data_IF_838525894510
#
_entry.id   IF_838525894510
#
_cell.length_a   1.000
_cell.length_b   1.000
_cell.length_c   1.000
_cell.angle_alpha   90.00
_cell.angle_beta   90.00
_cell.angle_gamma   90.00
#
_symmetry.space_group_name_H-M   'P 1'
#
loop_
_entity.id
_entity.type
_entity.pdbx_description
1 polymer ?
#
# COMPACT_ATOMS: atom_id res chain seq x y z
N UNK A 1 13.69 -16.73 -1.03
CA UNK A 1 13.34 -16.42 0.46
C UNK A 1 11.65 -16.63 0.57
N UNK A 2 11.48 -17.05 1.93
CA UNK A 2 10.08 -17.81 2.28
C UNK A 2 9.03 -16.66 3.41
N UNK A 3 10.13 -15.07 3.30
CA UNK A 3 9.47 -14.27 4.31
C UNK A 3 10.30 -13.00 3.99
N UNK A 4 9.60 -11.77 3.76
CA UNK A 4 10.40 -10.50 4.05
C UNK A 4 11.47 -10.42 5.54
N UNK A 5 12.50 -9.41 4.49
CA UNK A 5 13.59 -8.85 5.73
C UNK A 5 12.75 -7.62 6.80
N UNK A 6 13.17 -7.79 8.08
CA UNK A 6 12.78 -6.94 9.11
C UNK A 6 13.62 -5.72 8.52
N UNK A 7 13.17 -4.54 9.35
CA UNK A 7 14.24 -3.27 8.81
C UNK A 7 15.64 -3.31 8.83
N UNK A 8 15.69 -3.87 10.37
CA UNK A 8 17.15 -4.47 10.90
C UNK A 8 18.24 -5.04 9.88
N UNK A 9 17.06 -6.29 9.50
CA UNK A 9 17.86 -7.06 8.29
C UNK A 9 17.79 -6.71 7.25
N UNK A 10 16.79 -5.42 6.17
CA UNK A 10 17.45 -4.36 5.28
C UNK A 10 18.47 -3.46 5.54
N UNK A 11 18.80 -2.78 6.72
CA UNK A 11 19.56 -1.62 7.11
C UNK A 11 21.18 -3.16 7.00
N UNK A 12 20.97 -3.97 7.80
CA UNK A 12 21.96 -4.72 7.67
C UNK A 12 22.68 -5.40 6.10
N UNK A 13 21.63 -5.85 5.58
CA UNK A 13 21.39 -6.38 4.49
C UNK A 13 22.56 -4.84 3.54
N UNK A 14 22.15 -3.93 3.50
CA UNK A 14 22.42 -2.73 2.98
C UNK A 14 23.75 -2.27 2.96
N UNK A 15 24.72 -2.64 4.45
CA UNK A 15 25.79 -2.38 4.92
C UNK A 15 26.30 -3.03 3.98
N UNK A 16 25.79 -4.59 3.76
CA UNK A 16 26.96 -5.87 3.54
C UNK A 16 27.15 -5.29 1.93
N UNK A 17 26.20 -4.80 1.56
CA UNK A 17 25.92 -4.15 -0.23
C UNK A 17 27.15 -3.50 -0.47
N UNK A 18 27.31 -2.47 0.61
CA UNK A 18 28.35 -1.15 0.24
C UNK A 18 29.55 -1.75 0.77
N UNK A 19 29.62 -2.96 2.00
CA UNK A 19 31.04 -3.51 1.70
C UNK A 19 31.55 -3.86 0.47
N UNK A 20 30.34 -4.53 -0.34
CA UNK A 20 31.00 -5.64 -1.92
C UNK A 20 31.06 -4.54 -2.63
N UNK A 21 30.27 -3.59 -2.97
CA UNK A 21 30.71 -2.48 -4.20
C UNK A 21 30.94 -1.06 -3.30
N UNK A 22 32.07 -1.08 -2.31
CA UNK A 22 32.43 0.19 -2.22
C UNK A 22 32.68 1.20 -2.95
N UNK A 23 33.12 1.03 -4.28
CA UNK A 23 33.16 2.07 -5.06
C UNK A 23 31.54 2.33 -5.71
N UNK A 24 31.09 1.67 -5.98
CA UNK A 24 29.34 1.80 -6.65
C UNK A 24 28.26 2.16 -5.61
N UNK A 25 28.48 1.54 -4.19
CA UNK A 25 27.28 1.93 -3.50
C UNK A 25 27.59 2.92 -2.00
N UNK A 26 26.39 3.85 -1.88
CA UNK A 26 26.73 4.30 -0.56
C UNK A 26 26.05 4.52 0.38
N UNK A 27 26.15 3.87 1.85
CA UNK A 27 24.99 4.42 2.34
C UNK A 27 25.06 5.59 3.38
N UNK A 28 24.12 6.41 3.34
CA UNK A 28 24.32 7.57 4.79
C UNK A 28 22.54 7.75 5.29
N UNK A 29 22.43 8.55 6.35
CA UNK A 29 21.22 8.89 7.26
C UNK A 29 20.64 10.40 6.43
N UNK A 30 19.77 10.23 6.02
CA UNK A 30 18.85 11.29 5.52
C UNK A 30 17.94 12.19 6.59
N UNK A 31 18.30 11.29 7.81
CA UNK A 31 16.90 11.80 8.17
C UNK A 31 16.89 10.82 10.03
N UNK A 32 15.22 11.28 10.58
CA UNK A 32 15.66 10.89 11.77
C UNK A 32 13.81 11.01 11.66
N UNK A 33 13.26 9.57 12.61
CA UNK A 33 11.58 9.75 12.58
C UNK A 33 11.08 10.22 13.84
N UNK A 34 9.75 10.30 14.04
CA UNK A 34 9.33 10.94 15.62
C UNK A 34 10.14 10.30 16.37
N UNK A 35 9.69 9.24 16.68
CA UNK A 35 10.53 8.23 17.75
C UNK A 35 12.17 7.83 17.43
N UNK A 36 12.79 9.16 16.87
CA UNK A 36 14.19 9.06 16.90
C UNK A 36 14.82 7.91 16.08
N UNK A 37 14.55 6.99 15.50
CA UNK A 37 14.82 6.25 14.62
C UNK A 37 15.63 6.34 13.21
N UNK A 38 17.05 6.30 13.27
CA UNK A 38 17.23 6.67 11.18
C UNK A 38 16.19 6.33 10.60
N UNK A 39 16.68 7.45 9.56
CA UNK A 39 16.16 7.26 8.13
C UNK A 39 17.21 6.87 7.10
N UNK A 40 17.54 5.83 6.64
CA UNK A 40 18.72 5.58 6.34
C UNK A 40 18.34 5.32 4.11
N UNK A 41 19.57 5.92 3.84
CA UNK A 41 18.84 5.66 2.12
C UNK A 41 20.85 5.28 1.87
N UNK A 42 20.64 3.82 0.76
CA UNK A 42 21.35 3.57 -0.01
C UNK A 42 21.47 4.48 -1.88
N UNK A 43 22.33 5.00 -1.78
CA UNK A 43 22.72 5.19 -3.28
C UNK A 43 23.60 3.97 -4.12
N UNK A 44 23.46 4.13 -5.43
CA UNK A 44 24.02 2.71 -6.52
C UNK A 44 24.20 3.66 -7.78
N UNK A 45 25.39 3.43 -7.86
CA UNK A 45 25.83 4.46 -9.49
C UNK A 45 26.05 5.77 -9.03
N UNK A 46 26.98 6.77 -10.07
CA UNK A 46 27.23 8.30 -10.05
C UNK A 46 26.28 9.29 -11.15
N UNK A 47 25.64 8.32 -12.45
CA UNK A 47 25.50 9.20 -13.00
C UNK A 47 24.39 9.92 -12.59
N UNK A 48 24.10 11.24 -13.64
CA UNK A 48 23.68 12.34 -13.79
C UNK A 48 22.18 12.46 -13.40
N UNK A 49 21.39 11.77 -13.68
CA UNK A 49 20.04 10.79 -13.39
C UNK A 49 19.57 9.91 -12.78
N UNK A 50 19.15 10.76 -11.63
CA UNK A 50 18.28 10.30 -10.60
C UNK A 50 16.79 9.70 -10.57
N UNK A 51 16.91 8.32 -9.98
CA UNK A 51 15.46 7.47 -9.64
C UNK A 51 15.83 7.33 -8.33
N UNK A 52 14.45 7.35 -7.73
CA UNK A 52 13.93 7.93 -6.14
C UNK A 52 13.37 6.93 -5.98
N UNK A 53 14.08 6.15 -4.90
CA UNK A 53 12.79 4.72 -4.59
C UNK A 53 13.01 4.29 -3.15
N UNK A 54 11.04 4.42 -2.49
CA UNK A 54 10.84 4.68 -1.58
C UNK A 54 10.33 3.19 -0.73
N UNK A 55 10.93 2.80 -0.05
CA UNK A 55 10.58 1.32 0.78
C UNK A 55 9.79 1.69 1.81
N UNK A 56 8.80 0.52 2.11
CA UNK A 56 7.49 1.08 3.30
C UNK A 56 7.39 2.20 3.61
N UNK A 57 6.57 3.26 2.65
CA UNK A 57 5.94 3.58 3.29
C UNK A 57 4.99 4.22 4.28
N UNK A 58 4.61 3.10 4.04
CA UNK A 58 3.84 2.31 5.04
C UNK A 58 4.00 0.85 6.27
N UNK A 59 3.77 1.00 7.06
CA UNK A 59 4.26 -0.40 8.08
C UNK A 59 3.22 -1.70 8.03
N UNK A 60 2.02 -1.80 7.55
CA UNK A 60 1.88 -2.95 6.92
C UNK A 60 1.94 -3.72 5.88
N UNK A 61 3.11 -2.77 4.87
CA UNK A 61 3.37 -3.44 3.58
C UNK A 61 5.04 -3.60 3.40
N UNK A 62 5.09 -5.08 4.03
CA UNK A 62 6.88 -5.74 4.32
C UNK A 62 7.45 -6.24 3.03
N UNK A 63 6.99 -6.25 1.99
CA UNK A 63 7.90 -6.79 0.57
C UNK A 63 8.72 -5.09 0.64
N UNK A 64 8.09 -3.91 0.26
CA UNK A 64 9.38 -3.13 -0.08
C UNK A 64 10.84 -2.82 0.18
N UNK A 65 11.11 -3.29 1.00
CA UNK A 65 12.37 -3.44 1.73
C UNK A 65 12.99 -5.01 1.01
N UNK A 66 12.67 -5.89 0.82
CA UNK A 66 12.90 -7.43 -0.05
C UNK A 66 13.46 -6.36 -1.23
N UNK A 67 12.31 -5.79 -2.32
CA UNK A 67 12.72 -5.17 -3.36
C UNK A 67 13.80 -4.20 -3.77
N UNK A 68 13.67 -3.28 -2.73
CA UNK A 68 15.03 -2.06 -2.67
C UNK A 68 16.16 -2.91 -2.37
N UNK A 69 16.77 -4.10 -1.61
CA UNK A 69 17.69 -4.74 -1.73
C UNK A 69 18.04 -5.35 -2.88
N UNK A 70 16.79 -6.40 -3.36
CA UNK A 70 16.82 -6.70 -5.06
C UNK A 70 17.89 -5.54 -5.72
N UNK A 71 16.73 -4.71 -5.92
CA UNK A 71 17.17 -3.38 -6.97
C UNK A 71 18.66 -3.32 -6.77
N UNK A 72 18.70 -2.65 -5.56
CA UNK A 72 19.80 -1.99 -5.56
C UNK A 72 21.71 -3.36 -5.71
N UNK A 73 21.02 -4.82 -5.26
CA UNK A 73 22.02 -5.65 -6.00
C UNK A 73 22.19 -5.61 -7.94
N UNK A 74 20.81 -5.67 -8.15
CA UNK A 74 20.84 -5.84 -9.71
C UNK A 74 21.50 -4.59 -10.42
N UNK A 75 21.62 -3.06 -9.96
CA UNK A 75 22.37 -2.52 -10.53
C UNK A 75 23.67 -1.71 -10.32
N UNK A 76 23.81 -2.69 -8.80
CA UNK A 76 25.29 -2.61 -8.16
C UNK A 76 26.15 -4.33 -9.04
N UNK A 77 24.98 -5.18 -9.08
CA UNK A 77 26.15 -6.42 -10.00
C UNK A 77 26.55 -5.17 -12.19
N UNK A 78 25.69 -4.42 -11.95
CA UNK A 78 26.43 -3.61 -13.81
C UNK A 78 25.38 -4.53 -14.74
N UNK A 79 24.48 -4.59 -14.99
CA UNK A 79 23.53 -5.25 -16.06
C UNK A 79 23.17 -3.83 -16.46
N UNK A 80 23.96 -3.88 -17.52
CA UNK A 80 23.83 -2.75 -18.66
C UNK A 80 23.24 -2.75 -19.45
N UNK A 81 21.95 -4.41 -19.56
CA UNK A 81 21.21 -4.36 -20.47
C UNK A 81 20.01 -2.89 -20.45
N UNK A 82 19.61 -2.53 -19.22
CA UNK A 82 18.40 -1.43 -19.39
C UNK A 82 19.31 -0.08 -19.96
N UNK A 83 18.97 0.89 -20.29
CA UNK A 83 19.91 2.06 -19.54
C UNK A 83 19.81 2.82 -18.27
N UNK A 84 18.91 2.46 -17.53
CA UNK A 84 18.62 2.95 -16.33
C UNK A 84 19.23 1.93 -15.49
N UNK A 85 19.86 0.72 -15.80
CA UNK A 85 20.62 -0.02 -14.98
C UNK A 85 22.44 0.00 -15.13
N UNK A 86 22.61 1.07 -15.93
CA UNK A 86 23.85 1.50 -16.35
C UNK A 86 24.07 2.47 -14.98
N UNK A 87 24.92 2.26 -14.28
CA UNK A 87 25.61 2.68 -12.75
C UNK A 87 26.09 4.20 -13.23
N UNK A 88 26.94 4.54 -14.63
CA UNK A 88 27.63 5.48 -15.21
C UNK A 88 26.04 6.63 -15.86
N UNK A 89 25.14 6.28 -15.94
CA UNK A 89 24.25 6.84 -16.59
C UNK A 89 22.89 7.51 -15.68
N UNK A 90 22.86 6.63 -14.99
CA UNK A 90 21.38 6.79 -13.47
C UNK A 90 22.41 6.58 -12.02
N UNK A 91 21.91 7.30 -11.66
CA UNK A 91 21.97 7.43 -9.64
C UNK A 91 20.43 6.70 -9.19
N UNK A 92 20.70 5.45 -8.80
CA UNK A 92 19.43 5.05 -7.54
C UNK A 92 19.59 4.99 -6.26
N UNK A 93 18.60 6.11 -5.96
CA UNK A 93 18.79 6.85 -4.65
C UNK A 93 17.58 5.95 -3.26
N UNK A 94 17.76 4.85 -2.77
CA UNK A 94 16.75 4.09 -2.51
C UNK A 94 16.75 4.11 -0.57
N UNK A 95 15.41 4.72 -0.36
CA UNK A 95 15.15 5.20 1.33
C UNK A 95 14.58 3.33 1.39
N UNK A 96 15.72 3.17 2.34
CA UNK A 96 15.53 1.74 2.55
C UNK A 96 14.02 1.36 3.54
N UNK A 97 13.77 2.30 4.46
CA UNK A 97 12.09 2.50 5.25
C UNK A 97 11.75 4.19 5.40
N UNK A 98 11.07 4.28 4.98
CA UNK A 98 10.64 5.61 5.08
C UNK A 98 9.47 6.10 6.80
N UNK A 99 8.74 4.68 7.29
CA UNK A 99 8.31 5.14 8.52
C UNK A 99 8.74 3.44 9.61
N UNK A 100 9.55 3.96 9.59
CA UNK A 100 10.06 3.00 10.46
C UNK A 100 9.83 2.92 11.99
N UNK A 101 8.66 4.03 12.42
CA UNK A 101 8.14 3.98 13.50
C UNK A 101 6.51 3.13 13.60
N UNK A 102 6.11 3.54 12.63
CA UNK A 102 5.15 2.32 11.95
C UNK A 102 5.29 0.99 12.01
N UNK A 103 6.47 0.97 11.58
CA UNK A 103 6.89 -0.54 11.15
C UNK A 103 7.55 -1.11 12.48
N UNK A 104 8.01 -0.41 13.24
CA UNK A 104 7.97 -1.14 15.18
C UNK A 104 6.90 -1.44 15.17
N UNK A 105 5.82 -0.31 15.46
CA UNK A 105 4.38 -1.31 15.61
C UNK A 105 3.39 -2.05 14.87
N UNK A 106 4.22 -2.90 14.00
CA UNK A 106 3.96 -4.12 13.14
C UNK A 106 5.11 -4.88 13.48
N UNK A 107 5.50 -5.17 14.79
CA UNK A 107 6.33 -6.21 14.79
C UNK A 107 5.75 -7.43 14.84
N UNK A 108 6.52 -8.43 14.33
CA UNK A 108 6.23 -9.94 13.79
C UNK A 108 5.54 -9.75 12.58
N UNK A 109 5.36 -9.18 11.93
CA UNK A 109 4.31 -8.99 10.50
C UNK A 109 5.09 -9.53 9.56
N UNK A 110 6.80 -9.77 9.23
CA UNK A 110 7.16 -10.54 8.41
C UNK A 110 7.42 -12.08 8.75
N UNK A 111 7.38 -11.99 9.65
CA UNK A 111 6.59 -13.56 10.56
C UNK A 111 5.26 -14.18 10.34
N UNK A 112 4.82 -13.45 10.53
CA UNK A 112 3.28 -12.92 10.45
C UNK A 112 2.82 -13.81 8.90
N UNK A 113 3.24 -13.05 7.98
CA UNK A 113 3.34 -12.98 6.40
C UNK A 113 4.03 -14.15 6.07
N UNK A 114 4.39 -15.03 6.89
CA UNK A 114 5.42 -16.30 6.08
C UNK A 114 4.66 -17.70 6.20
N UNK A 115 5.16 -18.70 5.15
CA UNK A 115 4.32 -19.97 5.07
C UNK A 115 3.25 -20.13 3.72
N UNK A 116 2.51 -20.98 4.02
CA UNK A 116 1.94 -21.10 2.48
C UNK A 116 0.59 -20.79 2.49
N UNK A 117 -0.40 -20.45 3.41
CA UNK A 117 -1.32 -19.91 3.91
C UNK A 117 -1.76 -18.76 3.94
N UNK A 118 -2.89 -17.99 3.61
CA UNK A 118 -3.25 -16.78 3.60
C UNK A 118 -3.20 -16.14 5.04
N UNK A 119 -3.07 -16.92 5.74
CA UNK A 119 -2.80 -16.56 7.53
C UNK A 119 -3.57 -14.95 7.83
N UNK A 120 -4.56 -14.61 7.04
CA UNK A 120 -5.20 -13.15 7.78
C UNK A 120 -5.27 -12.98 8.74
N UNK A 121 -5.40 -14.15 9.56
CA UNK A 121 -5.54 -13.47 11.15
C UNK A 121 -4.10 -13.19 11.71
N UNK A 122 -3.05 -13.78 11.02
CA UNK A 122 -1.83 -13.35 11.81
C UNK A 122 -1.47 -12.16 11.40
N UNK A 123 -1.75 -11.74 10.34
CA UNK A 123 -1.64 -10.81 9.68
C UNK A 123 -2.23 -9.34 10.07
N UNK A 124 -3.55 -9.52 10.32
CA UNK A 124 -4.52 -8.47 10.74
C UNK A 124 -4.08 -7.95 12.35
N UNK A 125 -3.76 -9.34 12.89
CA UNK A 125 -3.25 -9.42 14.59
C UNK A 125 -1.85 -8.47 14.71
N UNK A 126 -0.82 -8.50 13.34
CA UNK A 126 0.57 -7.70 13.58
C UNK A 126 0.81 -6.92 13.00
N UNK A 127 -0.02 -6.23 11.73
CA UNK A 127 -0.50 -5.12 10.61
C UNK A 127 -0.68 -4.19 11.40
N UNK A 128 -0.03 -3.13 11.60
CA UNK A 128 -0.36 -1.36 12.03
C UNK A 128 -0.63 -0.79 10.66
N UNK A 129 -1.29 0.07 10.86
CA UNK A 129 -1.71 1.51 9.12
C UNK A 129 -1.84 2.57 10.42
N UNK A 130 -1.08 3.79 10.48
CA UNK A 130 -1.30 4.93 10.92
C UNK A 130 -1.86 5.77 10.40
N UNK A 131 -3.25 6.73 11.40
CA UNK A 131 -4.16 7.78 10.45
C UNK A 131 -3.32 8.34 9.43
N UNK A 132 -4.37 9.08 8.48
CA UNK A 132 -3.45 9.49 7.59
C UNK A 132 -2.44 10.80 7.86
N UNK A 133 -2.62 11.55 8.49
CA UNK A 133 -2.33 12.82 9.28
C UNK A 133 -0.93 11.95 9.91
N UNK A 134 -0.46 10.63 9.86
CA UNK A 134 0.45 10.03 10.69
C UNK A 134 1.51 9.01 9.94
N UNK A 135 0.90 9.09 8.38
CA UNK A 135 1.66 7.74 7.60
C UNK A 135 2.47 9.84 6.42
N UNK A 136 3.96 9.04 6.12
CA UNK A 136 5.00 9.80 5.82
C UNK A 136 4.92 10.31 4.75
N UNK A 137 3.91 9.45 3.48
CA UNK A 137 3.73 9.89 1.78
C UNK A 137 2.34 11.15 1.95
N UNK A 138 1.61 10.43 2.98
CA UNK A 138 0.00 11.21 2.92
C UNK A 138 -0.11 12.38 3.88
N UNK A 139 0.38 12.47 5.01
CA UNK A 139 0.28 13.50 6.13
C UNK A 139 0.50 14.84 6.36
N UNK A 140 1.73 15.11 5.00
CA UNK A 140 1.41 16.81 4.16
C UNK A 140 0.09 16.80 3.72
N UNK A 141 -1.09 16.47 3.05
CA UNK A 141 -2.31 16.44 2.96
C UNK A 141 -2.74 17.09 3.97
N UNK A 142 -3.48 16.86 5.16
CA UNK A 142 -3.46 17.10 5.87
C UNK A 142 -2.87 17.93 7.09
N UNK A 143 -1.96 18.45 6.42
CA UNK A 143 -1.29 19.86 7.20
C UNK A 143 0.08 19.69 8.07
N UNK A 144 0.09 17.99 8.36
CA UNK A 144 0.75 17.91 9.25
C UNK A 144 2.71 17.69 8.57
N UNK A 145 3.11 18.64 9.19
CA UNK A 145 4.58 17.96 8.86
C UNK A 145 5.72 17.08 10.09
N UNK A 146 5.28 15.86 9.55
CA UNK A 146 6.48 14.77 9.92
C UNK A 146 7.69 15.37 9.74
N UNK A 147 8.81 14.43 10.02
CA UNK A 147 9.98 13.92 10.62
C UNK A 147 10.51 13.56 9.26
N UNK A 148 9.71 12.87 8.67
CA UNK A 148 10.03 11.41 7.54
C UNK A 148 9.90 12.22 6.45
N UNK A 149 8.16 12.84 6.33
CA UNK A 149 8.09 13.72 5.29
C UNK A 149 8.92 14.81 4.73
N UNK A 150 9.55 14.90 5.55
CA UNK A 150 10.67 16.52 5.79
C UNK A 150 12.34 15.67 5.26
N UNK A 151 12.52 14.88 5.62
CA UNK A 151 13.45 13.80 5.11
C UNK A 151 13.44 13.85 3.79
N UNK A 152 12.03 13.14 3.30
CA UNK A 152 11.72 12.79 1.94
C UNK A 152 11.61 13.78 1.02
N UNK A 153 11.17 14.92 1.40
CA UNK A 153 11.58 16.22 0.37
C UNK A 153 12.55 16.62 0.21
N UNK A 154 13.51 16.81 1.57
CA UNK A 154 14.86 17.23 1.77
C UNK A 154 15.58 16.41 -0.05
N UNK A 155 15.39 14.82 0.26
CA UNK A 155 16.36 14.52 -0.90
C UNK A 155 15.82 14.58 -2.24
N UNK A 156 14.46 14.90 -2.37
CA UNK A 156 13.65 15.21 -3.53
C UNK A 156 13.72 16.66 -4.40
N UNK A 157 14.04 17.24 -3.28
CA UNK A 157 15.19 18.75 -3.91
C UNK A 157 16.17 18.50 -4.19
N UNK A 158 17.51 17.60 -3.33
CA UNK A 158 18.80 17.35 -3.65
C UNK A 158 18.85 16.74 -4.84
N UNK A 159 18.04 15.55 -4.73
CA UNK A 159 18.55 14.55 -6.40
C UNK A 159 17.10 15.12 -7.26
N UNK A 160 16.39 15.74 -7.26
CA UNK A 160 15.56 16.55 -8.45
C UNK A 160 15.63 14.84 -9.23
N UNK A 161 14.50 13.94 -8.92
CA UNK A 161 14.52 12.73 -9.47
C UNK A 161 13.65 12.87 -10.71
N UNK A 162 13.88 12.03 -11.98
CA UNK A 162 13.21 11.83 -12.71
C UNK A 162 12.09 11.05 -12.79
N UNK A 163 12.33 9.98 -11.61
CA UNK A 163 11.38 9.30 -11.64
C UNK A 163 11.36 9.36 -9.89
N UNK A 164 10.31 8.71 -9.20
CA UNK A 164 10.72 8.34 -7.84
C UNK A 164 9.63 7.27 -8.18
N UNK A 165 9.69 6.38 -7.20
CA UNK A 165 9.28 4.85 -7.23
C UNK A 165 8.86 4.49 -5.61
N UNK A 166 7.53 4.44 -5.62
CA UNK A 166 6.84 4.24 -4.13
C UNK A 166 6.55 2.97 -3.73
N UNK A 167 7.31 1.64 -3.52
CA UNK A 167 7.13 0.58 -2.92
C UNK A 167 5.90 0.49 -1.95
N UNK A 168 4.64 -0.20 -2.58
CA UNK A 168 3.56 -0.55 -1.78
C UNK A 168 3.24 -1.94 -1.90
N UNK A 169 2.34 -2.11 -0.72
CA UNK A 169 1.43 -3.58 -1.52
C UNK A 169 0.45 -3.63 -0.64
N UNK A 170 -0.46 -4.79 -1.57
CA UNK A 170 -2.22 -4.37 -0.98
C UNK A 170 -2.02 -6.14 0.07
N UNK A 171 -2.63 -5.96 0.72
CA UNK A 171 -3.28 -7.35 1.63
C UNK A 171 -3.59 -8.23 0.39
N UNK A 172 -4.93 -7.98 -0.26
CA UNK A 172 -5.47 -8.66 -0.64
C UNK A 172 -5.79 -7.64 -2.41
N UNK A 173 -5.96 -8.37 -3.63
CA UNK A 173 -5.71 -7.95 -4.56
C UNK A 173 -5.50 -8.67 -5.85
N UNK A 174 -5.32 -7.44 -7.46
CA UNK A 174 -4.33 -7.61 -7.65
C UNK A 174 -3.19 -6.86 -7.97
N UNK A 175 -2.56 -6.99 -8.53
CA UNK A 175 -1.03 -5.77 -9.03
C UNK A 175 -1.52 -4.72 -9.55
N UNK A 176 -1.20 -3.59 -9.53
CA UNK A 176 -1.66 -2.05 -10.07
C UNK A 176 -0.35 -1.18 -9.91
N UNK A 177 -0.26 0.09 -10.91
CA UNK A 177 0.72 1.24 -10.61
C UNK A 177 -0.21 2.49 -10.96
N UNK A 178 -0.23 3.21 -9.57
CA UNK A 178 -0.63 4.14 -9.42
C UNK A 178 0.70 5.28 -10.03
N UNK A 179 0.14 6.00 -11.00
CA UNK A 179 1.18 7.48 -11.51
C UNK A 179 0.72 8.60 -11.40
N UNK A 180 1.73 9.43 -11.19
CA UNK A 180 1.41 11.20 -11.19
C UNK A 180 1.48 12.01 -12.18
N UNK A 181 1.78 10.80 -12.88
CA UNK A 181 1.70 11.54 -14.75
C UNK A 181 1.74 9.72 -15.28
N UNK A 182 1.13 10.21 -16.76
CA UNK A 182 1.30 8.95 -17.16
C UNK A 182 2.57 8.88 -17.82
N UNK A 183 2.91 7.43 -17.98
CA UNK A 183 4.06 6.61 -18.50
C UNK A 183 3.75 5.78 -19.87
N UNK A 184 3.83 6.26 -20.90
CA UNK A 184 3.41 5.63 -22.24
C UNK A 184 5.00 4.40 -22.33
N UNK A 185 4.79 3.64 -22.55
CA UNK A 185 5.13 2.42 -22.63
C UNK A 185 5.15 1.42 -21.40
N UNK A 186 4.87 1.81 -20.25
CA UNK A 186 5.12 0.88 -18.71
C UNK A 186 3.92 -0.61 -18.87
N UNK A 187 2.68 -0.10 -19.52
CA UNK A 187 1.88 -1.01 -19.23
C UNK A 187 2.64 -2.66 -20.24
N UNK A 188 3.14 -2.72 -21.15
CA UNK A 188 3.19 -3.60 -21.97
C UNK A 188 4.02 -4.24 -21.12
N UNK A 189 5.71 -4.27 -20.42
CA UNK A 189 5.88 -4.93 -19.68
C UNK A 189 5.70 -5.07 -18.43
N UNK A 190 4.86 -4.40 -17.56
CA UNK A 190 3.71 -4.51 -16.48
C UNK A 190 3.00 -5.56 -16.51
N UNK A 191 2.17 -5.79 -17.34
CA UNK A 191 1.39 -7.07 -17.79
C UNK A 191 2.16 -8.31 -17.84
N UNK A 192 3.19 -8.09 -18.68
CA UNK A 192 4.14 -9.28 -19.26
C UNK A 192 4.75 -10.05 -17.80
N UNK A 193 5.19 -9.20 -16.81
CA UNK A 193 5.58 -9.55 -15.64
C UNK A 193 4.82 -10.24 -14.37
N UNK A 194 3.64 -9.42 -14.61
CA UNK A 194 2.49 -10.16 -13.64
C UNK A 194 1.90 -11.59 -14.37
N UNK A 195 1.94 -11.43 -15.66
CA UNK A 195 1.78 -12.87 -16.26
C UNK A 195 2.75 -14.25 -15.59
N UNK A 196 4.03 -13.86 -15.88
CA UNK A 196 5.18 -14.53 -15.68
C UNK A 196 5.16 -15.04 -14.67
N UNK A 197 4.78 -14.49 -13.03
CA UNK A 197 4.40 -14.89 -11.77
C UNK A 197 3.32 -14.65 -11.52
N UNK A 198 2.33 -15.47 -12.42
CA UNK A 198 0.66 -15.37 -12.62
C UNK A 198 0.25 -14.72 -11.29
N UNK A 199 0.81 -13.36 -11.15
CA UNK A 199 -0.32 -12.42 -10.42
C UNK A 199 -1.34 -11.80 -11.58
N UNK A 200 -2.57 -11.93 -10.73
CA UNK A 200 -3.59 -11.28 -11.69
C UNK A 200 -2.99 -9.27 -11.65
N UNK A 201 -3.77 -8.90 -12.66
CA UNK A 201 -3.62 -7.62 -13.08
C UNK A 201 -4.63 -6.93 -12.42
N UNK A 202 -5.01 -6.10 -11.38
CA UNK A 202 -6.07 -5.45 -10.83
C UNK A 202 -7.14 -4.85 -11.84
N UNK A 203 -7.85 -4.80 -11.82
CA UNK A 203 -8.85 -4.05 -12.71
C UNK A 203 -9.85 -2.95 -11.87
N UNK A 204 -9.78 -1.99 -11.87
CA UNK A 204 -10.90 -1.28 -10.80
C UNK A 204 -10.16 -0.99 -9.50
N UNK A 205 -9.88 -0.41 -8.71
CA UNK A 205 -9.31 -0.15 -7.13
C UNK A 205 -10.04 1.04 -6.39
N UNK A 206 -10.23 0.70 -5.42
CA UNK A 206 -11.05 1.75 -4.34
C UNK A 206 -10.24 3.29 -4.43
N UNK A 207 -8.87 3.03 -4.48
CA UNK A 207 -7.82 4.46 -4.22
C UNK A 207 -7.64 5.07 -5.70
N UNK A 208 -8.39 4.63 -6.60
CA UNK A 208 -8.74 5.53 -8.27
C UNK A 208 -10.26 4.84 -8.75
N UNK A 209 -10.64 4.87 -7.81
CA UNK A 209 -12.11 4.80 -8.03
C UNK A 209 -12.55 6.52 -8.57
N UNK A 210 -13.58 5.55 -10.07
CA UNK A 210 -14.28 6.60 -10.55
C UNK A 210 -12.89 7.09 -11.46
N UNK A 211 -11.42 6.69 -11.91
CA UNK A 211 -10.67 7.27 -12.73
C UNK A 211 -10.63 6.61 -13.88
N UNK A 212 -10.52 7.89 -15.25
CA UNK A 212 -9.82 7.02 -16.32
C UNK A 212 -8.78 6.48 -16.53
N UNK A 213 -8.40 5.38 -17.26
CA UNK A 213 -7.26 4.80 -16.81
C UNK A 213 -6.49 4.12 -18.29
N UNK A 214 -5.66 4.49 -18.60
CA UNK A 214 -5.09 4.24 -19.92
C UNK A 214 -4.73 2.76 -20.28
N UNK A 215 -4.66 1.83 -19.07
CA UNK A 215 -4.64 0.42 -19.34
C UNK A 215 -5.12 -0.01 -18.21
N UNK A 216 -5.49 -1.77 -17.77
CA UNK A 216 -5.76 -2.30 -16.55
C UNK A 216 -4.47 -2.48 -15.71
N UNK A 217 -4.71 -2.21 -14.38
CA UNK A 217 -3.57 -1.68 -13.78
C UNK A 217 -2.88 -0.84 -13.73
N UNK A 218 -2.89 0.13 -14.58
CA UNK A 218 -2.31 1.45 -14.65
C UNK A 218 -3.24 2.91 -14.47
N UNK A 219 -3.51 3.29 -13.59
CA UNK A 219 -3.74 4.22 -12.97
C UNK A 219 -3.46 5.98 -12.68
N UNK A 220 -3.41 6.80 -13.40
CA UNK A 220 -3.25 8.05 -13.63
C UNK A 220 -4.13 9.39 -12.86
N UNK A 221 -3.05 9.64 -11.78
CA UNK A 221 -3.80 10.70 -10.99
C UNK A 221 -4.31 12.19 -11.84
N UNK A 222 -5.69 12.13 -11.48
CA UNK A 222 -6.44 12.79 -12.53
C UNK A 222 -5.88 14.43 -12.58
N UNK A 223 -6.51 15.58 -13.20
CA UNK A 223 -5.40 16.92 -13.37
C UNK A 223 -6.70 17.36 -11.80
N UNK A 224 -5.69 18.87 -11.19
CA UNK A 224 -6.61 19.23 -9.70
C UNK A 224 -8.12 19.38 -10.18
N UNK A 225 -7.67 19.88 -11.20
CA UNK A 225 -9.86 20.37 -11.69
C UNK A 225 -10.78 19.05 -11.98
N UNK A 226 -10.52 18.30 -12.48
CA UNK A 226 -11.23 16.67 -12.34
C UNK A 226 -12.16 16.54 -12.02
N UNK A 227 -13.36 16.48 -12.08
CA UNK A 227 -14.47 15.69 -11.35
C UNK A 227 -14.22 14.22 -10.95
N UNK A 228 -13.42 13.40 -11.52
CA UNK A 228 -12.81 12.07 -11.42
C UNK A 228 -12.51 11.78 -10.02
N UNK A 229 -12.02 12.58 -9.44
CA UNK A 229 -11.20 12.08 -8.20
C UNK A 229 -12.60 11.85 -7.12
N UNK A 230 -12.30 10.90 -6.30
CA UNK A 230 -12.72 10.23 -5.13
C UNK A 230 -13.36 11.93 -4.38
N UNK A 231 -14.05 11.88 -3.68
CA UNK A 231 -14.51 13.02 -3.22
C UNK A 231 -14.34 13.24 -1.80
N UNK A 232 -13.38 11.95 -1.13
CA UNK A 232 -12.96 12.20 0.19
C UNK A 232 -11.70 11.71 -0.03
N UNK A 233 -10.90 12.50 0.80
CA UNK A 233 -9.73 12.28 1.49
C UNK A 233 -8.41 12.27 0.63
N UNK A 234 -7.99 13.13 -1.15
CA UNK A 234 -7.67 13.25 -1.42
C UNK A 234 -7.63 14.79 -2.03
N UNK A 235 -8.37 15.90 -1.47
CA UNK A 235 -8.11 17.19 -1.18
C UNK A 235 -6.78 17.25 -1.07
N UNK A 236 -6.00 18.40 -1.84
CA UNK A 236 -4.83 18.78 -1.68
C UNK A 236 -3.52 17.37 -2.01
N UNK A 237 -4.52 16.26 -2.67
CA UNK A 237 -3.25 15.38 -3.18
C UNK A 237 -1.93 15.82 -3.57
N UNK A 238 -1.89 17.08 -4.15
CA UNK A 238 -0.48 17.58 -4.68
C UNK A 238 0.62 18.24 -3.34
N UNK A 239 -0.19 18.11 -2.24
CA UNK A 239 0.71 18.72 -1.21
C UNK A 239 1.92 17.36 -0.84
N UNK A 240 1.16 15.94 -1.22
CA UNK A 240 1.67 14.99 -0.64
C UNK A 240 2.95 14.95 -1.06
N UNK A 241 3.83 13.97 -0.77
CA UNK A 241 5.49 13.32 -0.89
C UNK A 241 5.49 13.18 -2.88
N UNK A 242 4.32 12.41 -2.94
CA UNK A 242 4.34 11.68 -4.43
C UNK A 242 4.14 12.84 -5.54
N UNK A 243 4.02 13.79 -5.19
CA UNK A 243 3.42 14.89 -6.65
C UNK A 243 4.61 15.84 -6.26
N UNK A 244 5.71 15.88 -5.20
CA UNK A 244 7.14 17.04 -5.33
C UNK A 244 8.04 16.75 -6.35
N UNK A 245 8.19 15.39 -7.21
CA UNK A 245 8.96 15.30 -7.99
C UNK A 245 8.25 16.25 -9.34
N UNK A 246 7.13 16.30 -9.22
CA UNK A 246 6.91 17.06 -10.42
C UNK A 246 7.17 18.54 -10.73
N UNK A 247 7.68 18.88 -9.95
CA UNK A 247 8.36 20.63 -9.26
C UNK A 247 9.64 20.20 -10.35
N UNK A 248 10.21 19.47 -10.63
CA UNK A 248 11.10 19.13 -11.01
C UNK A 248 11.38 18.46 -12.61
N UNK A 249 9.74 18.00 -12.94
CA UNK A 249 9.92 17.33 -14.26
C UNK A 249 9.93 16.21 -14.03
N UNK A 250 10.01 15.42 -12.98
CA UNK A 250 9.76 14.00 -12.85
C UNK A 250 8.27 13.39 -12.54
N UNK A 251 8.29 12.31 -12.37
CA UNK A 251 7.12 11.41 -12.35
C UNK A 251 6.83 10.44 -10.84
N UNK A 252 6.34 10.31 -10.47
CA UNK A 252 6.04 9.07 -9.45
C UNK A 252 4.93 7.80 -9.68
N UNK A 253 5.60 6.58 -9.78
CA UNK A 253 5.28 5.58 -9.69
C UNK A 253 5.14 4.82 -8.30
N UNK A 254 3.55 4.90 -7.81
CA UNK A 254 3.42 3.79 -6.87
C UNK A 254 2.92 2.37 -7.27
N UNK A 255 4.34 1.84 -7.13
CA UNK A 255 3.59 0.03 -7.52
C UNK A 255 4.20 -1.07 -6.82
N UNK A 256 2.45 -1.62 -6.56
CA UNK A 256 1.55 -2.58 -6.10
C UNK A 256 1.49 -3.54 -6.39
N UNK A 257 1.74 -4.81 -5.12
CA UNK A 257 2.21 -5.91 -5.12
C UNK A 257 1.10 -6.17 -4.03
N UNK A 258 0.20 -7.68 -4.33
CA UNK A 258 -0.23 -7.96 -3.54
C UNK A 258 0.29 -9.64 -2.58
N UNK A 259 -0.21 -9.00 -1.03
CA UNK A 259 0.24 -10.53 -0.36
C UNK A 259 -0.65 -11.54 -0.48
N UNK A 260 -1.65 -11.12 -0.57
CA UNK A 260 -2.99 -12.54 -1.45
C UNK A 260 -3.41 -11.94 -2.70
N UNK A 261 -3.03 -12.72 -3.16
CA UNK A 261 -4.26 -12.29 -4.78
C UNK A 261 -5.35 -13.07 -4.43
N UNK A 262 -6.45 -12.60 -5.13
CA UNK A 262 -7.64 -12.79 -5.46
C UNK A 262 -7.98 -13.42 -7.01
N UNK A 263 -8.88 -14.51 -7.34
CA UNK A 263 -8.79 -15.18 -8.31
C UNK A 263 -9.80 -14.38 -9.45
N UNK A 264 -10.56 -13.08 -8.51
CA UNK A 264 -11.43 -12.13 -9.50
C UNK A 264 -10.47 -11.08 -9.96
N UNK A 265 -9.47 -10.61 -9.87
CA UNK A 265 -9.31 -9.25 -10.02
C UNK A 265 -8.95 -8.95 -11.26
N UNK A 266 -8.42 -9.82 -12.11
CA UNK A 266 -8.85 -9.72 -13.01
C UNK A 266 -10.00 -10.36 -14.24
N UNK A 267 -11.40 -10.78 -13.83
CA UNK A 267 -12.53 -11.06 -14.30
C UNK A 267 -13.31 -9.38 -14.75
N UNK A 268 -13.22 -9.79 -16.38
CA UNK A 268 -13.99 -8.58 -16.90
C UNK A 268 -15.48 -8.83 -17.25
N UNK A 269 -15.78 -9.68 -16.72
CA UNK A 269 -17.49 -10.41 -17.06
C UNK A 269 -18.47 -9.29 -16.19
N UNK A 270 -19.62 -9.38 -17.01
CA UNK A 270 -20.48 -7.91 -16.18
C UNK A 270 -20.90 -8.88 -14.57
N UNK A 271 -20.92 -8.41 -14.11
CA UNK A 271 -21.76 -8.79 -12.37
C UNK A 271 -23.04 -9.12 -12.64
N UNK A 272 -23.25 -10.08 -12.61
CA UNK A 272 -24.71 -10.30 -12.41
C UNK A 272 -26.22 -9.31 -11.59
N UNK A 273 -25.38 -9.25 -10.39
CA UNK A 273 -26.35 -8.08 -10.17
C UNK A 273 -25.59 -7.34 -9.09
N UNK A 274 -24.76 -6.22 -10.06
CA UNK A 274 -24.03 -5.23 -9.63
C UNK A 274 -24.77 -3.77 -7.73
N UNK A 275 -25.80 -3.87 -8.16
CA UNK A 275 -26.87 -3.03 -7.42
C UNK A 275 -27.17 -3.99 -6.18
N UNK A 276 -27.37 -4.72 -5.98
CA UNK A 276 -27.36 -6.07 -4.79
C UNK A 276 -25.91 -6.17 -4.04
N UNK A 277 -25.41 -6.22 -4.75
CA UNK A 277 -23.47 -6.60 -4.22
C UNK A 277 -23.45 -5.13 -3.81
N UNK A 278 -23.30 -4.20 -4.51
CA UNK A 278 -23.03 -2.65 -3.34
C UNK A 278 -23.87 -2.27 -1.85
N UNK A 279 -24.80 -2.64 -2.37
CA UNK A 279 -25.93 -2.41 -0.68
C UNK A 279 -25.41 -3.83 0.08
N UNK A 280 -25.03 -5.01 -0.65
CA UNK A 280 -24.70 -5.97 0.16
C UNK A 280 -23.54 -5.06 0.73
N UNK A 281 -22.24 -4.73 0.44
CA UNK A 281 -20.85 -4.96 0.62
C UNK A 281 -20.82 -3.50 1.50
N UNK A 282 -21.89 -2.45 1.27
CA UNK A 282 -22.66 -1.01 1.99
C UNK A 282 -22.79 -1.44 3.55
N UNK A 283 -23.39 -2.50 3.52
CA UNK A 283 -24.19 -3.35 4.63
C UNK A 283 -22.61 -3.81 5.26
N UNK A 284 -22.18 -4.78 4.95
CA UNK A 284 -21.17 -5.49 5.47
C UNK A 284 -20.00 -4.53 6.46
N UNK A 285 -19.78 -3.49 5.89
CA UNK A 285 -18.40 -2.60 6.16
C UNK A 285 -19.34 -2.05 7.13
N UNK A 286 -20.46 -1.19 7.08
CA UNK A 286 -21.15 -0.76 8.47
C UNK A 286 -21.53 -1.60 9.51
N UNK A 287 -21.96 -2.90 8.72
CA UNK A 287 -22.13 -4.10 10.43
C UNK A 287 -20.78 -4.51 10.88
N UNK A 288 -19.75 -4.85 10.18
CA UNK A 288 -18.67 -4.97 11.16
C UNK A 288 -18.22 -3.74 11.47
N UNK A 289 -17.70 -2.53 11.10
CA UNK A 289 -18.07 -1.38 11.83
C UNK A 289 -18.34 -1.29 13.17
N UNK A 290 -20.08 -1.32 13.00
CA UNK A 290 -20.65 -1.42 14.41
C UNK A 290 -20.16 -2.34 15.59
N UNK A 291 -20.32 -3.65 15.00
CA UNK A 291 -19.58 -4.64 16.19
C UNK A 291 -18.29 -4.39 16.77
N UNK A 292 -17.13 -3.98 16.05
CA UNK A 292 -15.92 -3.74 16.56
C UNK A 292 -15.72 -2.40 17.39
N UNK A 293 -16.64 -1.39 16.85
CA UNK A 293 -16.78 -0.18 17.88
C UNK A 293 -17.73 -0.25 18.95
N UNK A 294 -18.66 -1.35 18.91
CA UNK A 294 -19.37 -1.68 20.23
C UNK A 294 -18.27 -2.59 21.01
N UNK A 295 -17.83 -3.16 20.98
CA UNK A 295 -16.42 -4.12 21.78
C UNK A 295 -15.72 -3.01 22.10
N UNK A 296 -15.09 -2.09 21.45
CA UNK A 296 -14.28 -0.65 21.64
C UNK A 296 -14.84 0.30 22.68
N UNK A 297 -16.03 0.13 22.63
CA UNK A 297 -16.52 1.27 23.56
C UNK A 297 -16.73 0.80 25.25
N UNK A 298 -17.13 -0.77 25.20
CA UNK A 298 -17.08 -1.61 26.35
C UNK A 298 -15.98 -1.51 26.93
N UNK A 299 -14.29 -1.52 26.07
CA UNK A 299 -12.77 -1.60 26.55
C UNK A 299 -12.66 0.02 26.99
N UNK A 300 -13.23 1.14 26.42
CA UNK A 300 -12.72 2.24 26.66
C UNK A 300 -12.25 2.74 27.36
N UNK A 301 -12.84 2.39 28.64
CA UNK A 301 -12.81 3.05 30.06
C UNK A 301 -11.35 2.01 31.01
N UNK A 302 -10.54 1.15 30.38
CA UNK A 302 -9.36 0.51 30.48
C UNK A 302 -8.07 0.27 29.57
N UNK A 303 -8.70 0.99 28.71
CA UNK A 303 -7.81 0.72 27.42
C UNK A 303 -6.77 2.04 27.76
N UNK A 304 -5.50 2.20 26.92
CA UNK A 304 -4.48 3.57 27.41
C UNK A 304 -5.24 5.08 26.47
N UNK A 305 -4.99 6.03 27.24
CA UNK A 305 -5.50 7.03 26.49
C UNK A 305 -5.11 7.08 24.05
N UNK A 306 -5.82 7.79 24.12
CA UNK A 306 -5.41 8.21 22.50
C UNK A 306 -3.86 8.45 22.68
N UNK A 307 -3.80 9.90 23.35
CA UNK A 307 -2.48 10.29 23.02
C UNK A 307 -1.28 9.09 23.34
N UNK A 308 -1.36 8.63 24.13
CA UNK A 308 -0.14 7.40 24.42
C UNK A 308 -0.01 6.47 23.20
N UNK A 309 -1.54 5.93 22.64
CA UNK A 309 -1.41 4.74 22.50
C UNK A 309 -1.71 4.92 20.65
N UNK A 310 -1.23 4.71 19.69
CA UNK A 310 -0.81 4.84 18.34
C UNK A 310 -2.27 3.65 17.48
N UNK A 311 -2.41 2.45 18.27
CA UNK A 311 -3.44 1.87 17.98
C UNK A 311 -4.84 2.23 18.41
N UNK A 312 -4.81 2.94 19.61
CA UNK A 312 -6.01 3.93 20.45
C UNK A 312 -6.55 4.86 19.37
N UNK A 313 -5.35 5.76 18.80
CA UNK A 313 -6.19 6.85 17.64
C UNK A 313 -6.67 6.07 16.60
N UNK A 314 -5.64 5.25 16.06
CA UNK A 314 -6.34 4.76 14.87
C UNK A 314 -8.09 4.12 15.33
N UNK A 315 -8.38 3.16 15.72
CA UNK A 315 -9.46 3.03 16.45
C UNK A 315 -10.54 3.75 16.77
N UNK A 316 -10.39 5.24 17.53
CA UNK A 316 -11.27 6.83 17.47
C UNK A 316 -11.21 7.08 16.07
N UNK A 317 -10.16 7.02 15.11
CA UNK A 317 -10.42 7.80 14.02
C UNK A 317 -11.79 6.64 13.19
N UNK A 318 -11.21 5.26 13.29
CA UNK A 318 -11.95 4.43 12.56
C UNK A 318 -13.59 4.51 12.67
N UNK A 319 -13.92 4.64 14.30
CA UNK A 319 -15.10 4.75 15.01
C UNK A 319 -15.88 6.14 14.33
N UNK A 320 -15.10 7.22 13.84
CA UNK A 320 -15.05 8.29 13.54
C UNK A 320 -15.74 8.53 12.45
N UNK A 321 -16.88 7.98 11.87
CA UNK A 321 -17.37 7.87 10.74
C UNK A 321 -16.69 7.19 9.32
N UNK A 322 -15.52 6.28 9.72
CA UNK A 322 -14.45 6.02 8.48
C UNK A 322 -15.61 4.83 8.02
N UNK A 323 -16.04 3.75 8.54
CA UNK A 323 -17.28 2.88 8.18
C UNK A 323 -18.00 3.25 7.37
N UNK A 324 -18.77 4.61 7.30
CA UNK A 324 -19.70 5.83 7.03
C UNK A 324 -19.21 5.86 5.47
N UNK A 325 -18.27 6.69 5.76
CA UNK A 325 -17.67 7.24 4.33
C UNK A 325 -17.30 6.38 3.82
N UNK A 326 -16.24 5.17 3.64
CA UNK A 326 -16.22 4.03 2.93
C UNK A 326 -17.81 3.59 2.29
N UNK A 327 -18.87 3.23 3.15
CA UNK A 327 -19.70 2.99 2.60
C UNK A 327 -20.49 3.92 1.41
N UNK A 328 -20.74 5.16 1.66
CA UNK A 328 -21.32 6.37 1.13
C UNK A 328 -20.35 6.79 -0.10
N UNK A 329 -18.84 6.29 -0.05
CA UNK A 329 -18.17 6.44 -1.71
C UNK A 329 -19.15 5.33 -2.49
N UNK A 330 -19.67 4.92 -2.24
CA UNK A 330 -20.06 3.59 -3.30
C UNK A 330 -21.83 3.91 -3.98
N UNK A 331 -22.19 5.07 -3.24
CA UNK A 331 -23.48 5.67 -3.63
C UNK A 331 -23.67 5.87 -5.16
N UNK A 332 -22.36 6.39 -5.79
CA UNK A 332 -23.10 7.01 -6.79
C UNK A 332 -22.82 5.98 -8.05
N UNK A 333 -21.79 4.69 -7.22
CA UNK A 333 -22.18 3.05 -8.34
C UNK A 333 -23.40 2.57 -8.33
N UNK A 334 -24.12 3.08 -7.14
CA UNK A 334 -25.61 2.35 -6.87
C UNK A 334 -26.65 3.07 -7.73
N UNK A 335 -26.77 3.83 -7.67
CA UNK A 335 -27.50 4.78 -8.70
C UNK A 335 -27.19 4.71 -9.69
N UNK A 336 -25.91 4.72 -10.32
CA UNK A 336 -25.74 4.42 -11.93
C UNK A 336 -26.37 2.78 -11.89
N UNK A 337 -26.25 1.87 -10.89
CA UNK A 337 -26.66 0.38 -11.54
C UNK A 337 -28.08 0.20 -11.11
N UNK A 338 -28.73 1.30 -10.75
CA UNK A 338 -29.74 1.00 -10.66
C UNK A 338 -31.11 1.71 -11.81
N UNK A 339 -30.18 2.95 -12.56
CA UNK A 339 -30.48 3.68 -13.56
C UNK A 339 -30.52 3.18 -15.32
N UNK A 340 -29.27 2.07 -15.30
CA UNK A 340 -28.99 1.43 -16.03
C UNK A 340 -30.03 1.11 -17.14
N UNK A 341 -30.46 1.15 -18.60
CA UNK A 341 -31.21 0.50 -18.73
C UNK A 341 -30.67 -0.67 -19.79
N UNK A 342 -31.54 -2.00 -19.57
CA UNK A 342 -31.21 -3.25 -19.92
C UNK A 342 -30.28 -3.41 -21.26
N UNK A 343 -30.64 -1.97 -22.07
CA UNK A 343 -30.61 -2.21 -23.94
C UNK A 343 -29.22 -1.10 -24.05
N UNK A 344 -28.40 -0.46 -22.87
CA UNK A 344 -27.48 1.12 -23.67
C UNK A 344 -25.92 0.26 -22.69
N UNK A 345 -24.96 1.14 -23.79
CA UNK A 345 -23.39 0.99 -23.68
C UNK A 345 -22.99 1.35 -23.16
N UNK A 346 -23.20 1.61 -21.47
CA UNK A 346 -22.51 2.32 -20.68
C UNK A 346 -21.54 0.74 -20.00
N UNK A 347 -20.48 0.82 -19.87
CA UNK A 347 -19.48 -0.11 -19.11
C UNK A 347 -20.65 -0.66 -17.74
N UNK A 348 -21.11 -2.00 -18.05
CA UNK A 348 -21.80 -2.43 -16.99
C UNK A 348 -20.43 -2.80 -15.49
N UNK A 349 -20.81 -2.64 -14.25
CA UNK A 349 -19.20 -2.96 -13.49
C UNK A 349 -19.22 -4.50 -13.40
N UNK A 350 -18.03 -5.07 -13.31
CA UNK A 350 -17.73 -5.90 -13.39
C UNK A 350 -17.16 -6.30 -12.31
N UNK A 351 -17.10 -7.85 -12.56
CA UNK A 351 -16.63 -9.23 -11.55
C UNK A 351 -15.18 -8.36 -10.54
N UNK A 352 -14.56 -7.70 -11.22
CA UNK A 352 -13.15 -7.76 -10.53
C UNK A 352 -13.60 -6.11 -9.65
N UNK A 353 -14.46 -5.01 -10.61
CA UNK A 353 -15.02 -4.00 -9.97
C UNK A 353 -15.66 -4.21 -8.48
N UNK A 354 -16.40 -5.11 -8.09
CA UNK A 354 -17.16 -5.37 -7.32
C UNK A 354 -16.13 -6.23 -6.11
N UNK A 355 -15.07 -6.93 -6.57
CA UNK A 355 -13.90 -7.44 -5.81
C UNK A 355 -13.18 -6.82 -5.39
N UNK A 356 -12.71 -5.88 -5.74
CA UNK A 356 -12.38 -4.87 -5.26
C UNK A 356 -12.65 -3.92 -4.38
N UNK A 357 -14.24 -3.62 -4.11
CA UNK A 357 -14.38 -2.67 -3.23
C UNK A 357 -15.10 -4.09 -1.94
N UNK A 358 -14.95 -5.20 -2.60
CA UNK A 358 -15.56 -6.47 -1.40
C UNK A 358 -14.06 -6.42 -0.55
N UNK A 359 -12.78 -6.51 -0.84
CA UNK A 359 -11.44 -5.88 -0.43
C UNK A 359 -11.47 -4.97 0.69
N UNK A 360 -11.95 -3.78 0.33
CA UNK A 360 -12.11 -2.73 1.21
C UNK A 360 -13.71 -3.17 2.64
N UNK A 361 -14.67 -3.68 2.05
CA UNK A 361 -15.37 -3.49 2.97
C UNK A 361 -15.39 -4.72 4.01
N UNK A 362 -14.27 -5.70 3.70
CA UNK A 362 -13.74 -6.49 4.53
C UNK A 362 -12.31 -5.93 5.46
N UNK A 363 -11.92 -5.49 5.16
CA UNK A 363 -10.51 -5.00 5.34
C UNK A 363 -10.65 -3.87 6.69
N UNK A 364 -11.53 -2.88 6.48
CA UNK A 364 -11.60 -2.34 7.81
C UNK A 364 -11.33 -2.34 8.84
N UNK A 365 -13.02 -3.40 8.96
CA UNK A 365 -13.56 -4.02 10.14
C UNK A 365 -12.10 -4.79 11.19
N UNK A 366 -11.37 -5.63 10.02
CA UNK A 366 -10.50 -6.54 10.21
C UNK A 366 -9.67 -5.94 10.78
N UNK A 367 -9.06 -4.75 10.31
CA UNK A 367 -7.81 -3.69 11.21
C UNK A 367 -7.94 -3.12 11.96
N UNK A 368 -9.55 -2.79 12.18
CA UNK A 368 -9.31 -2.26 13.86
C UNK A 368 -9.59 -3.31 15.26
N UNK A 369 -10.58 -4.70 14.39
CA UNK A 369 -11.00 -6.13 15.42
C UNK A 369 -9.14 -6.31 15.76
N UNK A 370 -8.20 -6.43 14.61
CA UNK A 370 -7.14 -7.01 15.11
C UNK A 370 -6.16 -5.87 16.01
N UNK A 371 -6.12 -4.93 15.85
CA UNK A 371 -5.46 -3.49 16.87
C UNK A 371 -6.44 -3.98 17.95
N UNK A 372 -7.83 -3.71 18.26
CA UNK A 372 -8.48 -3.98 19.61
C UNK A 372 -7.74 -5.20 20.28
N UNK A 373 -7.79 -6.29 19.53
CA UNK A 373 -7.48 -7.67 19.96
C UNK A 373 -5.86 -7.22 20.53
N UNK A 374 -4.94 -6.77 19.93
CA UNK A 374 -3.77 -6.64 20.93
C UNK A 374 -3.78 -5.57 22.08
N UNK A 375 -4.49 -4.81 21.56
CA UNK A 375 -4.98 -3.74 23.03
C UNK A 375 -5.21 -4.82 24.10
N UNK A 376 -6.46 -5.41 23.99
CA UNK A 376 -7.37 -6.37 24.64
C UNK A 376 -6.24 -7.16 25.63
N UNK A 377 -5.41 -7.84 24.82
CA UNK A 377 -4.67 -8.38 24.94
C UNK A 377 -3.35 -8.33 25.91
N UNK A 378 -2.97 -6.95 25.76
CA UNK A 378 -2.32 -6.83 26.58
C UNK A 378 -2.54 -6.06 28.25
N UNK A 379 -4.17 -5.54 28.16
CA UNK A 379 -4.59 -4.85 29.27
C UNK A 379 -5.41 -5.60 30.36
N UNK A 380 -4.70 -4.93 31.66
CA UNK A 380 -4.97 -5.44 32.76
C UNK A 380 -5.92 -5.29 33.49
N UNK A 381 -7.11 -5.78 32.71
CA UNK A 381 -8.89 -5.92 33.74
C UNK A 381 -9.67 -6.93 33.27
N UNK A 382 -9.94 -7.07 34.05
CA UNK A 382 -10.48 -8.51 34.41
C UNK A 382 -11.93 -8.70 32.97
N UNK A 383 -12.35 -7.82 32.52
CA UNK A 383 -13.43 -7.78 31.55
C UNK A 383 -12.49 -7.53 30.27
N UNK A 384 -11.54 -7.57 30.23
CA UNK A 384 -10.44 -7.28 28.64
C UNK A 384 -10.50 -8.86 28.42
N UNK A 385 -10.89 -9.73 29.10
CA UNK A 385 -10.83 -11.39 28.72
C UNK A 385 -11.99 -12.01 27.95
N UNK A 386 -13.32 -11.44 28.37
CA UNK A 386 -14.33 -11.80 28.06
C UNK A 386 -14.56 -11.04 26.19
N UNK A 387 -13.92 -9.26 26.50
CA UNK A 387 -14.27 -9.04 25.36
C UNK A 387 -13.26 -9.65 23.77
N UNK A 388 -12.25 -10.15 24.37
CA UNK A 388 -11.36 -10.33 23.83
C UNK A 388 -11.72 -11.76 22.99
N UNK A 389 -12.36 -12.57 23.72
CA UNK A 389 -13.36 -14.00 23.32
C UNK A 389 -14.16 -13.75 22.23
N UNK A 390 -15.04 -12.32 22.42
CA UNK A 390 -16.26 -11.87 21.59
C UNK A 390 -15.71 -11.40 20.47
N UNK A 391 -14.80 -10.70 20.37
CA UNK A 391 -14.21 -9.92 19.06
C UNK A 391 -13.42 -11.40 18.42
N UNK A 392 -12.40 -12.21 19.17
CA UNK A 392 -11.63 -13.28 18.39
C UNK A 392 -12.48 -14.17 17.55
N UNK A 393 -14.21 -14.67 18.12
CA UNK A 393 -14.69 -15.00 17.40
C UNK A 393 -15.20 -14.31 15.74
N UNK A 394 -15.41 -12.71 16.33
CA UNK A 394 -16.36 -12.24 15.26
C UNK A 394 -14.75 -11.95 13.73
N UNK A 395 -13.72 -12.09 14.48
CA UNK A 395 -12.41 -11.83 14.15
C UNK A 395 -12.06 -12.84 12.98
N UNK A 396 -11.81 -13.99 13.66
CA UNK A 396 -12.13 -15.67 13.28
C UNK A 396 -12.77 -15.51 11.80
N UNK A 397 -14.32 -15.59 12.32
CA UNK A 397 -15.11 -15.66 11.12
C UNK A 397 -15.12 -14.60 10.10
N UNK A 398 -15.00 -13.58 9.94
CA UNK A 398 -15.01 -12.42 8.94
C UNK A 398 -13.60 -12.77 8.24
N UNK A 399 -11.94 -13.85 9.35
CA UNK A 399 -10.64 -14.06 8.26
C UNK A 399 -11.23 -15.35 7.10
N UNK A 400 -11.95 -15.92 8.18
CA UNK A 400 -12.16 -17.11 6.95
C UNK A 400 -13.30 -16.80 5.93
N UNK A 401 -14.41 -15.77 5.96
CA UNK A 401 -15.09 -15.24 4.93
C UNK A 401 -14.01 -14.63 3.97
N UNK A 402 -13.01 -14.22 4.72
CA UNK A 402 -12.63 -12.81 3.73
C UNK A 402 -11.73 -14.06 2.44
N UNK A 403 -11.12 -14.92 3.30
CA UNK A 403 -9.99 -16.08 2.59
C UNK A 403 -11.42 -16.99 1.29
N UNK A 404 -12.42 -17.30 1.66
CA UNK A 404 -12.91 -18.27 1.12
C UNK A 404 -13.78 -17.21 -0.34
N UNK A 405 -14.70 -15.78 -0.05
CA UNK A 405 -14.80 -15.56 -0.90
C UNK A 405 -14.58 -15.27 -2.03
N UNK A 406 -13.08 -14.51 -1.44
CA UNK A 406 -12.20 -13.74 -2.80
C UNK A 406 -11.21 -14.97 -2.99
N UNK A 407 -11.43 -15.82 -2.89
CA UNK A 407 -10.81 -17.61 -3.24
C UNK A 407 -8.66 -17.16 -3.08
N UNK A 408 -8.70 -16.29 -2.04
CA UNK A 408 -7.61 -15.93 -1.80
C UNK A 408 -6.42 -16.90 -1.73
N UNK A 409 -5.23 -17.04 -2.61
CA UNK A 409 -3.71 -17.51 -2.60
C UNK A 409 -2.61 -16.52 -2.24
N UNK A 410 -1.74 -17.14 -1.80
CA UNK A 410 -0.77 -16.59 -1.42
C UNK A 410 0.55 -15.90 -2.28
N UNK A 411 0.73 -15.07 -3.07
CA UNK A 411 1.71 -14.52 -3.93
C UNK A 411 3.37 -14.52 -3.03
N UNK A 412 4.01 -15.94 -3.60
CA UNK A 412 5.51 -16.10 -2.77
C UNK A 412 6.00 -14.95 -2.95
N UNK A 413 6.81 -14.03 -1.99
CA UNK A 413 7.83 -13.00 -1.64
C UNK A 413 8.39 -13.18 -2.77
N UNK A 414 9.28 -14.09 -3.31
CA UNK A 414 10.04 -13.67 -4.90
C UNK A 414 9.49 -13.47 -6.08
N UNK A 415 7.88 -13.86 -5.67
CA UNK A 415 7.19 -13.43 -7.05
C UNK A 415 6.92 -12.36 -6.44
N UNK A 416 6.04 -11.43 -5.70
CA UNK A 416 6.21 -9.96 -5.52
C UNK A 416 7.28 -9.38 -5.38
N UNK A 417 8.41 -9.80 -4.95
CA UNK A 417 9.87 -8.90 -5.33
C UNK A 417 10.14 -9.00 -6.90
N UNK A 418 10.01 -10.11 -7.51
CA UNK A 418 10.44 -9.52 -9.16
C UNK A 418 9.96 -8.88 -9.48
N UNK A 419 8.35 -9.05 -9.41
CA UNK A 419 7.18 -8.19 -9.86
C UNK A 419 7.41 -6.81 -10.35
N UNK A 420 7.51 -6.34 -8.28
CA UNK A 420 7.81 -5.19 -8.23
C UNK A 420 8.99 -4.48 -9.17
N UNK A 421 10.11 -4.85 -8.78
CA UNK A 421 11.43 -4.91 -8.98
C UNK A 421 11.62 -4.40 -10.52
N UNK A 422 11.12 -5.66 -11.67
CA UNK A 422 10.83 -5.17 -13.01
C UNK A 422 10.05 -3.90 -13.51
N UNK A 423 8.93 -4.14 -12.47
CA UNK A 423 8.17 -2.86 -13.10
C UNK A 423 8.73 -1.65 -12.57
N UNK A 424 9.35 -1.50 -11.67
CA UNK A 424 10.45 -0.14 -11.42
C UNK A 424 11.28 -0.16 -11.88
N UNK A 425 12.10 -0.74 -12.28
CA UNK A 425 12.90 -0.72 -13.73
C UNK A 425 12.42 -0.52 -14.78
N UNK A 426 11.50 -0.69 -15.02
CA UNK A 426 10.66 -0.55 -16.57
C UNK A 426 10.18 0.51 -16.49
N UNK A 427 9.69 1.39 -15.44
CA UNK A 427 9.02 2.49 -15.28
C UNK A 427 10.74 3.68 -15.40
N UNK A 428 11.32 3.23 -14.57
CA UNK A 428 12.46 3.99 -14.97
C UNK A 428 12.93 4.35 -16.08
N UNK A 429 13.25 2.99 -17.02
CA UNK A 429 13.30 3.59 -18.71
C UNK A 429 12.79 4.09 -19.38
N UNK A 430 11.15 3.61 -19.02
CA UNK A 430 10.16 4.90 -19.79
C UNK A 430 10.43 6.61 -19.45
N UNK A 431 10.68 6.82 -17.87
CA UNK A 431 10.98 7.75 -17.49
C UNK A 431 12.19 8.84 -18.21
N UNK A 432 13.36 7.77 -18.58
CA UNK A 432 14.85 8.87 -18.62
C UNK A 432 14.13 8.74 -20.47
N UNK A 433 13.95 8.19 -21.03
CA UNK A 433 13.27 8.40 -22.30
C UNK A 433 13.09 10.05 -23.17
N UNK A 434 12.53 10.43 -21.82
CA UNK A 434 11.53 11.65 -22.09
C UNK A 434 12.92 12.35 -21.60
#
# INVERSE_FOLDING_TARGET
MHRCPTVAEVTESARRLVARFPGACRLRRIGTSRAGRPILMLSVGHGPRHVLVVARPHSDEPVGGATALALAERVADGDRRPAATDPDAVTWDIVLCLDPDGAALSEGLEAATAGPGPALDRYFRAAFRPVAAEQPEWAPIEGRRLPESRALFDVIEESRPVLQCSLHSVDVGGTWVQLTRDLPGLAAPFHAFAATVGVPVQHGTYDALYWENPAPGIHVLPPPDSTARPAAGSENIGLSTWCAPQRYGGVTAIVEVPLWATGTADDLSPHPDPAGALRALSGLVREGGRQVTAVFDKARGFLPPAEDSPPRRVLEWMADDLYDLVADSWAPLLRQADEEPRTGTSPRLTTAAISALEVVARRQPLRAAGLLLRLLQAADAPAAAGLRHELDGLFTTWCAEFASSLRLRRVPVPDQVDLQARTVVAAAECALER
#
